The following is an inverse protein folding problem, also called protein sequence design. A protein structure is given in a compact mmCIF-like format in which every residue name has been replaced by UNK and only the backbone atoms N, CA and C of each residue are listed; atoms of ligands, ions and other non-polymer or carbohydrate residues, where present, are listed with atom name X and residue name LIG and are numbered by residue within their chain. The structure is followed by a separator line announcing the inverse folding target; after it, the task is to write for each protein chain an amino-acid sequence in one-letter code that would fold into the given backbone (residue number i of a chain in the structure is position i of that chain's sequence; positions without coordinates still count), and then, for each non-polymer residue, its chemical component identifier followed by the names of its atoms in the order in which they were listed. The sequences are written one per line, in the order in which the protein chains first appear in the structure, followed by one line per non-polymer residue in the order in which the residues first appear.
data_IF_067703921321
#
_entry.id   IF_067703921321
#
_cell.length_a   1.000
_cell.length_b   1.000
_cell.length_c   1.000
_cell.angle_alpha   90.00
_cell.angle_beta   90.00
_cell.angle_gamma   90.00
#
_symmetry.space_group_name_H-M   'P 1'
#
loop_
_entity.id
_entity.type
_entity.pdbx_description
1 polymer ?
#
# COMPACT_ATOMS: atom_id res chain seq x y z
N UNK A 1 -56.72 -43.16 13.46
CA UNK A 1 -55.77 -42.45 14.58
C UNK A 1 -54.48 -43.03 14.92
N UNK A 2 -53.79 -42.67 14.00
CA UNK A 2 -52.92 -41.66 14.56
C UNK A 2 -52.15 -41.01 13.17
N UNK A 3 -51.51 -39.63 13.05
CA UNK A 3 -50.53 -38.89 12.77
C UNK A 3 -49.53 -39.56 11.78
N UNK A 4 -49.53 -38.86 10.63
CA UNK A 4 -48.23 -39.21 9.50
C UNK A 4 -47.59 -37.58 9.66
N UNK A 5 -46.35 -37.63 10.06
CA UNK A 5 -45.87 -36.17 9.98
C UNK A 5 -45.29 -35.80 8.62
N UNK A 6 -45.99 -35.39 7.29
CA UNK A 6 -45.39 -34.92 6.25
C UNK A 6 -44.55 -34.04 5.88
N UNK A 7 -42.99 -34.76 6.05
CA UNK A 7 -41.65 -34.19 5.09
C UNK A 7 -41.98 -32.96 4.30
N UNK A 8 -41.79 -32.09 4.32
CA UNK A 8 -41.92 -31.01 2.88
C UNK A 8 -40.41 -30.88 2.64
N UNK A 9 -40.30 -31.70 1.44
CA UNK A 9 -38.64 -31.69 0.87
C UNK A 9 -38.74 -30.98 -0.30
N UNK A 10 -38.31 -29.76 -0.08
CA UNK A 10 -38.41 -28.60 -1.02
C UNK A 10 -37.43 -29.19 -2.66
N UNK A 11 -37.93 -29.08 -3.30
CA UNK A 11 -37.39 -29.53 -4.48
C UNK A 11 -35.82 -28.94 -5.04
N UNK A 12 -35.09 -29.09 -4.73
CA UNK A 12 -33.72 -29.08 -4.93
C UNK A 12 -33.87 -28.66 -7.25
N UNK A 13 -33.82 -27.90 -7.82
CA UNK A 13 -33.75 -27.61 -9.33
C UNK A 13 -31.96 -27.80 -9.50
N UNK A 14 -31.23 -29.00 -9.82
CA UNK A 14 -30.21 -29.10 -10.31
C UNK A 14 -30.37 -28.59 -11.84
N UNK A 15 -29.77 -27.66 -12.40
CA UNK A 15 -28.97 -26.98 -13.61
C UNK A 15 -28.53 -28.03 -14.31
N UNK A 16 -28.69 -29.04 -14.59
CA UNK A 16 -27.51 -29.58 -15.70
C UNK A 16 -28.06 -29.28 -17.36
N UNK A 17 -26.87 -28.88 -17.47
CA UNK A 17 -26.48 -28.71 -18.90
C UNK A 17 -27.52 -28.16 -20.38
N UNK A 18 -27.85 -27.37 -20.31
CA UNK A 18 -28.08 -26.80 -22.19
C UNK A 18 -28.10 -27.89 -23.34
N UNK A 19 -28.08 -28.99 -23.16
CA UNK A 19 -28.01 -30.22 -24.18
C UNK A 19 -29.21 -31.26 -24.73
N UNK A 20 -30.90 -30.17 -24.93
CA UNK A 20 -31.33 -31.28 -26.11
C UNK A 20 -32.69 -29.87 -26.01
N UNK A 21 -33.14 -29.28 -27.17
CA UNK A 21 -34.42 -29.20 -27.12
C UNK A 21 -33.98 -28.62 -28.88
N UNK A 22 -34.58 -29.77 -29.35
CA UNK A 22 -35.02 -29.63 -30.62
C UNK A 22 -36.84 -30.21 -30.90
N UNK A 23 -37.76 -29.16 -31.29
CA UNK A 23 -38.36 -28.03 -31.80
C UNK A 23 -39.76 -28.03 -31.56
N UNK A 24 -40.07 -27.87 -30.20
CA UNK A 24 -41.52 -27.18 -29.82
C UNK A 24 -41.41 -25.47 -30.54
N UNK A 25 -42.10 -25.22 -31.45
CA UNK A 25 -41.60 -23.71 -31.99
C UNK A 25 -42.08 -22.65 -31.04
N UNK A 26 -42.16 -22.97 -30.08
CA UNK A 26 -41.98 -21.77 -29.08
C UNK A 26 -40.27 -20.89 -29.38
N UNK A 27 -40.33 -19.79 -30.09
CA UNK A 27 -39.10 -18.63 -30.15
C UNK A 27 -39.42 -18.15 -28.70
N UNK A 28 -38.78 -18.95 -27.67
CA UNK A 28 -38.56 -18.64 -26.36
C UNK A 28 -37.27 -17.35 -27.19
N UNK A 29 -37.40 -15.90 -26.55
CA UNK A 29 -36.84 -14.82 -27.18
C UNK A 29 -35.37 -15.52 -26.37
N UNK A 30 -34.46 -15.33 -27.62
CA UNK A 30 -33.13 -15.84 -27.66
C UNK A 30 -32.48 -14.81 -26.32
N UNK A 31 -32.38 -15.14 -25.12
CA UNK A 31 -31.97 -14.20 -23.74
C UNK A 31 -30.83 -14.09 -23.66
N UNK A 32 -29.90 -12.93 -24.58
CA UNK A 32 -28.69 -13.17 -24.81
C UNK A 32 -27.72 -13.19 -23.51
N UNK A 33 -26.62 -13.80 -23.76
CA UNK A 33 -26.25 -14.01 -22.55
C UNK A 33 -26.40 -13.19 -21.08
N UNK A 34 -26.00 -11.81 -21.36
CA UNK A 34 -25.89 -10.58 -20.81
C UNK A 34 -27.12 -10.57 -20.04
N UNK A 35 -28.25 -10.07 -21.10
CA UNK A 35 -29.46 -10.15 -20.44
C UNK A 35 -30.27 -10.64 -19.33
N UNK A 36 -30.02 -11.87 -19.79
CA UNK A 36 -29.75 -13.07 -18.24
C UNK A 36 -29.31 -12.91 -17.22
N UNK A 37 -27.66 -12.24 -17.10
CA UNK A 37 -26.90 -11.64 -16.26
C UNK A 37 -27.16 -10.62 -15.32
N UNK A 38 -28.13 -9.58 -15.90
CA UNK A 38 -28.40 -8.27 -15.86
C UNK A 38 -29.89 -8.50 -14.87
N UNK A 39 -30.58 -9.36 -15.44
CA UNK A 39 -31.75 -9.70 -15.45
C UNK A 39 -31.58 -10.65 -13.34
N UNK A 40 -30.67 -11.56 -13.38
CA UNK A 40 -30.00 -12.29 -12.12
C UNK A 40 -29.47 -10.96 -11.51
N UNK A 41 -28.72 -10.63 -11.75
CA UNK A 41 -27.83 -9.12 -10.58
C UNK A 41 -29.09 -8.61 -10.17
N UNK A 42 -29.92 -8.08 -11.06
CA UNK A 42 -31.19 -7.20 -10.51
C UNK A 42 -32.24 -7.69 -9.49
N UNK A 43 -32.32 -9.18 -9.67
CA UNK A 43 -32.90 -9.91 -8.92
C UNK A 43 -32.61 -10.17 -7.28
N UNK A 44 -31.11 -9.82 -7.40
CA UNK A 44 -30.32 -10.53 -6.76
C UNK A 44 -30.07 -9.60 -5.50
N UNK A 45 -30.04 -7.81 -5.99
CA UNK A 45 -30.28 -6.85 -5.65
C UNK A 45 -31.90 -6.13 -5.06
N UNK A 46 -32.52 -7.16 -4.84
CA UNK A 46 -34.14 -7.22 -4.39
C UNK A 46 -35.18 -6.38 -5.81
N UNK A 47 -34.50 -6.69 -6.54
CA UNK A 47 -35.30 -6.26 -7.60
C UNK A 47 -36.01 -4.56 -7.78
N UNK A 48 -37.39 -4.37 -8.12
CA UNK A 48 -37.89 -3.07 -7.94
C UNK A 48 -38.29 -2.82 -6.83
N UNK A 49 -38.40 -3.51 -5.62
CA UNK A 49 -38.44 -3.34 -4.16
C UNK A 49 -36.64 -3.15 -3.37
N UNK A 50 -35.81 -2.98 -4.31
CA UNK A 50 -34.45 -2.50 -3.95
C UNK A 50 -34.04 -1.14 -4.20
N UNK A 51 -33.07 -1.26 -3.87
CA UNK A 51 -32.34 0.20 -3.88
C UNK A 51 -32.20 0.75 -5.14
N UNK A 52 -32.30 0.04 -6.24
CA UNK A 52 -31.94 0.21 -7.50
C UNK A 52 -33.41 1.15 -8.57
N UNK A 53 -34.69 0.08 -7.85
CA UNK A 53 -35.86 0.41 -7.89
C UNK A 53 -36.21 0.20 -9.40
N UNK A 54 -37.28 0.73 -10.00
CA UNK A 54 -37.60 0.41 -10.87
C UNK A 54 -37.00 0.59 -12.38
N UNK A 55 -37.27 -0.64 -12.92
CA UNK A 55 -35.94 0.16 -14.43
C UNK A 55 -36.78 1.15 -15.25
N UNK A 56 -36.12 1.82 -15.44
CA UNK A 56 -36.24 3.16 -16.98
C UNK A 56 -35.96 3.04 -18.16
N UNK A 57 -34.93 2.16 -18.38
CA UNK A 57 -35.35 2.13 -20.09
C UNK A 57 -35.45 0.58 -20.33
N UNK A 58 -35.72 0.07 -21.34
CA UNK A 58 -35.44 -1.54 -21.88
C UNK A 58 -33.92 -1.98 -21.89
N UNK A 59 -33.26 -3.12 -21.83
CA UNK A 59 -31.90 -3.76 -22.06
C UNK A 59 -31.97 -3.16 -23.55
N UNK A 60 -31.08 -2.73 -23.27
CA UNK A 60 -30.07 -2.26 -24.61
C UNK A 60 -28.59 -2.80 -24.92
N UNK A 61 -28.18 -2.92 -25.88
CA UNK A 61 -26.48 -3.11 -26.54
C UNK A 61 -25.87 -1.78 -25.93
N UNK A 62 -24.93 -2.15 -25.69
CA UNK A 62 -23.97 -1.05 -25.21
C UNK A 62 -24.07 -0.44 -26.55
N UNK A 63 -23.57 1.32 -26.53
CA UNK A 63 -22.68 1.58 -27.68
C UNK A 63 -21.43 1.55 -28.39
N UNK A 64 -21.01 0.62 -27.60
CA UNK A 64 -19.33 -0.19 -28.12
C UNK A 64 -19.55 -1.51 -28.85
N UNK A 65 -21.11 -2.19 -28.62
CA UNK A 65 -21.43 -2.94 -29.37
C UNK A 65 -20.62 -4.36 -28.41
N UNK A 66 -20.01 -4.15 -27.11
CA UNK A 66 -19.01 -4.95 -26.84
C UNK A 66 -20.06 -5.87 -25.28
N UNK A 67 -21.01 -5.16 -25.00
CA UNK A 67 -22.19 -5.40 -23.72
C UNK A 67 -23.14 -5.40 -23.93
N UNK A 68 -23.97 -5.23 -22.70
CA UNK A 68 -25.34 -5.11 -22.30
C UNK A 68 -25.81 -4.38 -21.25
N UNK A 69 -26.45 -3.55 -21.10
CA UNK A 69 -27.12 -2.97 -19.61
C UNK A 69 -28.00 -2.47 -19.80
N UNK A 70 -28.94 -2.17 -18.64
CA UNK A 70 -29.98 -1.23 -18.65
C UNK A 70 -29.97 -0.23 -16.90
N UNK A 71 -31.04 0.61 -17.28
CA UNK A 71 -30.65 2.09 -16.13
C UNK A 71 -32.15 1.73 -15.71
N UNK A 72 -31.92 1.82 -14.36
CA UNK A 72 -33.10 1.54 -13.31
C UNK A 72 -33.23 2.98 -12.37
N UNK A 73 -33.95 3.32 -11.99
CA UNK A 73 -34.28 4.84 -10.88
C UNK A 73 -33.10 5.22 -10.55
N UNK A 74 -32.52 4.06 -9.51
CA UNK A 74 -31.24 4.42 -8.53
C UNK A 74 -30.22 4.32 -8.93
N UNK A 75 -29.73 3.23 -10.40
CA UNK A 75 -28.63 2.88 -10.60
C UNK A 75 -28.53 2.54 -12.42
N UNK A 76 -27.58 1.48 -12.44
CA UNK A 76 -27.61 1.06 -13.67
C UNK A 76 -26.70 -0.43 -13.57
N UNK A 77 -27.24 -1.40 -14.21
CA UNK A 77 -26.46 -2.34 -14.50
C UNK A 77 -25.73 -2.61 -15.66
N UNK A 78 -24.62 -3.18 -15.74
CA UNK A 78 -24.10 -3.28 -16.87
C UNK A 78 -23.75 -4.50 -17.01
N UNK A 79 -23.21 -5.01 -18.16
CA UNK A 79 -22.39 -6.22 -18.27
C UNK A 79 -21.25 -6.49 -19.84
N UNK A 80 -20.57 -6.88 -19.34
CA UNK A 80 -19.41 -7.29 -20.73
C UNK A 80 -19.53 -9.07 -20.27
N UNK A 81 -18.46 -9.62 -21.46
CA UNK A 81 -18.12 -10.86 -21.47
C UNK A 81 -16.77 -11.05 -20.57
N UNK A 82 -15.96 -10.08 -20.46
CA UNK A 82 -15.17 -9.99 -20.12
C UNK A 82 -15.34 -9.93 -18.24
N UNK A 83 -16.07 -9.27 -17.99
CA UNK A 83 -16.10 -8.53 -16.51
C UNK A 83 -17.75 -9.05 -16.02
N UNK A 84 -18.74 -9.64 -16.18
CA UNK A 84 -19.81 -10.12 -15.90
C UNK A 84 -20.84 -9.32 -15.38
N UNK A 85 -21.94 -9.03 -14.98
CA UNK A 85 -22.52 -7.99 -14.38
C UNK A 85 -22.29 -7.16 -13.30
N UNK A 86 -22.37 -6.05 -13.51
CA UNK A 86 -22.41 -5.19 -12.18
C UNK A 86 -23.32 -4.11 -12.15
N UNK A 87 -23.50 -3.70 -11.19
CA UNK A 87 -24.42 -2.41 -10.62
C UNK A 87 -23.61 -1.09 -10.39
N UNK A 88 -23.66 0.03 -10.77
CA UNK A 88 -23.04 1.03 -10.32
C UNK A 88 -24.10 2.20 -9.72
N UNK A 89 -24.34 3.03 -9.43
CA UNK A 89 -25.05 3.65 -9.08
C UNK A 89 -24.38 5.23 -8.24
N UNK A 90 -25.55 6.33 -7.31
CA UNK A 90 -24.66 7.34 -6.97
C UNK A 90 -23.84 8.23 -7.62
N UNK A 91 -23.42 8.88 -6.96
CA UNK A 91 -22.58 9.93 -7.74
C UNK A 91 -21.21 9.18 -8.72
N UNK A 92 -20.92 7.88 -8.11
CA UNK A 92 -19.51 7.12 -8.91
C UNK A 92 -20.41 6.98 -10.40
N UNK A 93 -21.57 6.52 -10.42
CA UNK A 93 -22.53 6.51 -11.76
C UNK A 93 -22.66 7.93 -12.34
N UNK A 94 -22.53 8.92 -11.83
CA UNK A 94 -22.86 10.12 -12.18
C UNK A 94 -21.38 10.39 -12.91
N UNK A 95 -20.08 10.46 -12.41
CA UNK A 95 -19.00 10.61 -12.42
C UNK A 95 -18.61 9.82 -13.76
N UNK A 96 -18.96 8.44 -13.83
CA UNK A 96 -18.72 7.65 -14.95
C UNK A 96 -19.40 7.86 -15.96
N UNK A 97 -20.60 8.10 -15.85
CA UNK A 97 -21.61 9.34 -16.87
C UNK A 97 -20.69 10.40 -17.94
N UNK A 98 -20.01 10.85 -16.95
CA UNK A 98 -19.22 12.24 -17.33
C UNK A 98 -18.08 11.75 -17.88
N UNK A 99 -17.57 11.00 -18.09
CA UNK A 99 -16.10 10.53 -18.34
C UNK A 99 -16.72 9.99 -19.84
N UNK A 100 -18.00 9.35 -20.01
CA UNK A 100 -18.47 8.70 -21.33
C UNK A 100 -18.85 7.05 -21.55
N UNK A 101 -19.46 6.61 -19.95
CA UNK A 101 -19.45 5.24 -19.57
C UNK A 101 -18.57 4.07 -19.65
N UNK A 102 -18.82 3.27 -20.48
CA UNK A 102 -17.99 2.13 -21.29
C UNK A 102 -17.43 2.79 -22.25
N UNK A 103 -17.75 3.69 -22.89
CA UNK A 103 -16.81 4.12 -23.81
C UNK A 103 -15.34 5.43 -23.27
N UNK A 104 -15.56 5.07 -22.21
CA UNK A 104 -14.33 5.95 -21.39
C UNK A 104 -13.39 5.21 -21.41
N UNK A 105 -11.99 5.64 -21.17
CA UNK A 105 -10.43 5.19 -20.49
C UNK A 105 -10.98 4.19 -19.22
N UNK A 106 -11.97 3.96 -18.47
CA UNK A 106 -12.49 3.01 -17.89
C UNK A 106 -12.68 1.80 -18.25
N UNK A 107 -13.36 2.10 -19.05
CA UNK A 107 -14.42 0.53 -19.54
C UNK A 107 -15.47 0.62 -18.50
N UNK A 108 -15.54 -1.10 -18.80
CA UNK A 108 -17.20 -1.73 -18.13
C UNK A 108 -16.91 -1.42 -16.43
N UNK A 109 -17.53 -1.51 -15.64
CA UNK A 109 -17.38 -1.83 -13.77
C UNK A 109 -16.79 -3.19 -13.88
N UNK A 110 -16.02 -3.83 -13.12
CA UNK A 110 -15.46 -4.66 -12.43
C UNK A 110 -15.93 -5.22 -11.38
N UNK A 111 -16.67 -3.88 -10.17
CA UNK A 111 -17.22 -4.42 -9.24
C UNK A 111 -18.44 -3.51 -9.05
N UNK A 112 -19.33 -4.08 -8.34
CA UNK A 112 -20.56 -3.21 -7.26
C UNK A 112 -19.74 -2.07 -6.61
N UNK A 113 -20.51 -1.49 -6.53
CA UNK A 113 -20.60 -0.37 -5.33
C UNK A 113 -19.95 -1.08 -4.24
N UNK A 114 -18.83 -0.81 -3.60
CA UNK A 114 -17.82 -1.52 -2.44
C UNK A 114 -17.90 -0.17 -1.30
N UNK A 115 -18.07 -0.60 0.15
CA UNK A 115 -17.49 0.02 0.88
C UNK A 115 -16.34 0.26 1.14
N UNK A 116 -15.69 1.40 1.12
CA UNK A 116 -14.30 2.02 1.21
C UNK A 116 -14.15 2.60 2.44
N UNK A 117 -13.18 2.80 3.01
CA UNK A 117 -12.67 3.72 4.59
C UNK A 117 -13.76 5.02 4.89
N UNK A 118 -13.83 5.22 6.30
CA UNK A 118 -14.33 6.49 6.61
C UNK A 118 -15.25 6.84 6.09
N UNK A 119 -16.20 5.93 5.61
CA UNK A 119 -17.70 6.80 4.84
C UNK A 119 -17.57 6.38 3.58
N UNK A 120 -16.91 6.55 3.05
CA UNK A 120 -16.16 6.46 1.16
C UNK A 120 -16.61 5.46 0.81
N UNK A 121 -16.93 5.19 -0.69
CA UNK A 121 -17.10 4.00 -1.64
C UNK A 121 -16.45 4.18 -2.72
N UNK A 122 -16.09 3.15 -3.55
CA UNK A 122 -15.58 2.98 -4.41
C UNK A 122 -16.02 1.84 -5.50
N UNK A 123 -16.11 2.12 -6.66
CA UNK A 123 -16.45 1.07 -8.03
C UNK A 123 -15.11 0.80 -8.49
N UNK A 124 -14.73 -0.20 -8.81
CA UNK A 124 -13.53 -0.49 -9.77
C UNK A 124 -13.94 -0.91 -11.23
N UNK A 125 -13.12 -0.36 -12.32
CA UNK A 125 -13.29 -0.31 -13.62
C UNK A 125 -12.31 -1.52 -14.33
N UNK A 126 -12.05 -1.72 -15.37
CA UNK A 126 -11.16 -2.00 -16.01
C UNK A 126 -10.19 -1.64 -16.37
N UNK A 127 -10.62 -0.20 -16.52
CA UNK A 127 -8.57 0.93 -16.91
C UNK A 127 -8.88 1.66 -15.69
N UNK A 128 -9.65 1.74 -14.32
CA UNK A 128 -9.26 2.35 -13.17
C UNK A 128 -10.32 1.88 -11.71
N UNK A 129 -9.90 3.12 -11.42
CA UNK A 129 -11.19 3.47 -10.48
C UNK A 129 -11.78 4.49 -9.67
N UNK A 130 -13.07 4.54 -9.29
CA UNK A 130 -13.98 5.78 -9.38
C UNK A 130 -13.85 5.62 -7.48
N UNK A 131 -13.59 6.63 -6.80
CA UNK A 131 -13.61 6.73 -5.05
C UNK A 131 -14.67 7.79 -4.94
N UNK A 132 -15.24 7.80 -3.97
CA UNK A 132 -16.40 8.56 -3.53
C UNK A 132 -16.16 8.74 -2.06
N UNK A 133 -15.97 10.01 -1.55
CA UNK A 133 -16.39 10.52 -0.40
C UNK A 133 -17.06 11.76 -0.03
N UNK A 134 -18.48 11.41 1.02
CA UNK A 134 -18.99 13.27 0.98
C UNK A 134 -18.46 14.14 1.08
N UNK A 135 -16.84 14.07 1.61
CA UNK A 135 -16.49 15.23 1.60
C UNK A 135 -15.92 15.97 0.07
N UNK A 136 -15.37 14.81 -0.59
CA UNK A 136 -14.46 15.29 -1.89
C UNK A 136 -15.34 14.86 -3.20
N UNK A 137 -16.37 14.52 -3.20
CA UNK A 137 -17.34 14.06 -4.36
C UNK A 137 -16.44 12.94 -5.00
N UNK A 138 -17.09 12.35 -6.03
CA UNK A 138 -16.66 11.12 -6.95
C UNK A 138 -15.46 11.60 -7.52
N UNK A 139 -14.46 11.19 -8.02
CA UNK A 139 -12.67 11.31 -8.66
C UNK A 139 -12.38 9.78 -8.96
N UNK A 140 -12.25 9.93 -10.65
CA UNK A 140 -11.30 8.77 -10.64
C UNK A 140 -9.81 8.76 -11.00
N UNK A 141 -9.35 7.26 -10.50
CA UNK A 141 -7.61 7.21 -10.00
C UNK A 141 -7.19 6.06 -10.78
N UNK A 142 -6.14 6.31 -12.23
CA UNK A 142 -6.06 5.45 -13.23
C UNK A 142 -4.74 5.10 -13.40
N UNK A 143 -4.48 4.25 -14.55
CA UNK A 143 -2.84 3.77 -15.14
C UNK A 143 -2.21 3.97 -13.89
N UNK A 144 -0.65 4.17 -13.90
CA UNK A 144 0.18 4.07 -13.20
C UNK A 144 -0.04 4.77 -11.81
N UNK A 145 -0.50 5.86 -11.70
CA UNK A 145 -1.06 6.76 -10.48
C UNK A 145 -1.81 6.22 -9.62
N UNK A 146 -2.93 5.27 -10.23
CA UNK A 146 -3.49 4.43 -9.39
C UNK A 146 -2.59 3.12 -8.98
N UNK A 147 -1.79 2.72 -9.78
CA UNK A 147 -0.77 1.30 -9.05
C UNK A 147 0.35 1.54 -8.26
N UNK A 148 0.66 3.49 -7.96
CA UNK A 148 1.25 3.44 -6.95
C UNK A 148 -0.01 3.87 -5.87
N UNK A 149 -0.75 4.34 -6.17
CA UNK A 149 -2.31 4.66 -5.19
C UNK A 149 -2.43 3.28 -4.43
N UNK A 150 -2.47 2.29 -5.26
CA UNK A 150 -2.59 0.76 -4.15
C UNK A 150 -1.73 0.46 -3.42
N UNK A 151 -0.12 0.47 -4.11
CA UNK A 151 0.72 0.23 -3.36
C UNK A 151 1.21 0.92 -1.93
N UNK A 152 0.57 2.37 -1.79
CA UNK A 152 0.22 3.00 -0.68
C UNK A 152 -0.77 2.45 0.02
N UNK A 153 -1.54 1.66 0.32
CA UNK A 153 -2.62 1.58 0.61
C UNK A 153 -3.92 2.16 0.38
N UNK A 154 -4.03 2.69 -0.59
CA UNK A 154 -4.96 3.30 -1.36
C UNK A 154 -5.99 4.45 -0.52
N UNK A 155 -7.72 4.24 -0.08
CA UNK A 155 -7.99 5.40 0.50
C UNK A 155 -7.64 5.39 1.73
N UNK A 156 -7.11 4.30 2.41
CA UNK A 156 -6.62 4.01 3.87
C UNK A 156 -4.95 4.08 3.77
N UNK A 157 -4.68 4.67 2.90
CA UNK A 157 -3.38 5.54 3.03
C UNK A 157 -3.23 6.55 3.50
N UNK A 158 -1.92 7.44 3.93
CA UNK A 158 -1.81 8.40 4.18
C UNK A 158 -2.24 9.63 3.69
N UNK A 159 -2.53 9.33 2.22
CA UNK A 159 -2.79 10.19 1.26
C UNK A 159 -4.28 10.79 1.23
N UNK A 160 -5.19 9.38 1.85
CA UNK A 160 -6.81 9.69 1.97
C UNK A 160 -7.61 9.70 0.30
N UNK A 161 -8.48 9.89 0.31
CA UNK A 161 -9.67 10.14 -0.50
C UNK A 161 -9.11 10.53 -1.51
N UNK A 162 -9.18 10.69 -3.46
CA UNK A 162 -9.09 11.57 -4.25
C UNK A 162 -9.69 12.57 -4.33
N UNK A 163 -9.17 13.85 -4.20
CA UNK A 163 -9.63 15.54 -4.46
C UNK A 163 -9.84 15.91 -5.69
N UNK A 164 -9.47 15.16 -6.65
CA UNK A 164 -9.64 15.57 -8.33
C UNK A 164 -9.40 14.40 -8.81
N UNK A 165 -10.01 14.45 -10.34
CA UNK A 165 -9.75 13.10 -11.60
C UNK A 165 -8.09 13.50 -11.69
N UNK A 166 -7.45 12.86 -12.51
CA UNK A 166 -6.34 13.20 -13.11
C UNK A 166 -6.61 14.29 -14.24
N UNK A 167 -5.31 15.29 -13.99
CA UNK A 167 -5.15 16.61 -14.96
C UNK A 167 -3.45 16.45 -15.52
N UNK A 168 -3.29 17.27 -15.99
CA UNK A 168 -1.98 17.55 -16.70
C UNK A 168 -1.60 18.25 -16.36
N UNK A 169 -0.08 17.99 -15.82
CA UNK A 169 0.68 18.78 -15.34
C UNK A 169 1.82 19.47 -16.43
N UNK A 170 2.71 20.13 -15.70
CA UNK A 170 4.00 20.40 -16.14
C UNK A 170 4.79 19.51 -17.32
N UNK A 171 5.39 20.05 -18.33
CA UNK A 171 5.93 18.47 -19.26
C UNK A 171 4.97 17.84 -19.90
N UNK A 172 4.96 16.60 -19.97
CA UNK A 172 4.29 15.18 -20.41
C UNK A 172 3.20 14.07 -19.05
N UNK A 173 3.62 15.75 -17.83
CA UNK A 173 2.73 14.47 -16.50
C UNK A 173 1.58 14.67 -16.42
N UNK A 174 1.80 13.87 -15.68
CA UNK A 174 -0.27 13.74 -15.22
C UNK A 174 -0.35 13.44 -13.88
N UNK A 175 -1.54 14.08 -13.48
CA UNK A 175 -1.17 14.48 -11.80
C UNK A 175 -2.19 14.41 -11.12
N UNK A 176 -3.11 13.64 -9.62
CA UNK A 176 -4.20 13.49 -9.16
C UNK A 176 -3.81 13.63 -7.94
N UNK A 177 -4.91 15.08 -7.26
CA UNK A 177 -4.59 15.04 -6.00
C UNK A 177 -5.30 14.51 -4.90
N UNK A 178 -5.01 14.03 -3.68
CA UNK A 178 -5.75 13.72 -2.55
C UNK A 178 -5.74 14.18 -1.50
N UNK A 179 -6.54 14.23 -0.38
CA UNK A 179 -7.01 14.72 0.52
C UNK A 179 -5.76 15.57 1.51
N UNK A 180 -4.30 14.66 1.45
CA UNK A 180 -3.25 14.79 1.90
C UNK A 180 -1.98 14.84 1.25
N UNK A 181 -2.62 14.75 0.01
CA UNK A 181 -1.25 15.00 -1.12
C UNK A 181 -1.04 14.90 -2.39
N UNK A 182 -0.57 14.62 -3.19
CA UNK A 182 -0.43 14.64 -5.03
C UNK A 182 0.16 13.05 -5.00
N UNK A 183 -0.57 12.47 -6.48
CA UNK A 183 0.58 11.68 -7.16
C UNK A 183 0.81 12.06 -8.50
N UNK A 184 1.94 12.10 -9.12
CA UNK A 184 2.45 12.77 -10.01
C UNK A 184 3.16 11.49 -10.85
N UNK A 185 2.76 11.21 -11.95
CA UNK A 185 3.80 10.51 -13.10
C UNK A 185 4.14 11.44 -14.51
N UNK A 186 5.21 10.67 -14.90
CA UNK A 186 5.97 11.64 -15.90
C UNK A 186 6.42 10.68 -16.76
N UNK A 187 6.56 10.95 -18.56
CA UNK A 187 7.18 9.69 -18.88
C UNK A 187 8.74 9.89 -18.97
N UNK A 188 9.31 10.97 -18.69
CA UNK A 188 10.66 11.21 -18.49
C UNK A 188 11.31 10.35 -17.36
N UNK A 189 9.95 10.29 -16.20
CA UNK A 189 10.84 9.24 -14.96
C UNK A 189 9.90 7.74 -15.11
N UNK A 190 9.07 7.43 -16.28
CA UNK A 190 8.36 6.24 -16.16
C UNK A 190 7.50 5.80 -14.93
N UNK A 191 7.53 5.83 -13.73
CA UNK A 191 6.95 6.26 -12.60
C UNK A 191 6.04 7.32 -11.92
N UNK A 192 5.12 6.59 -11.13
CA UNK A 192 3.85 7.40 -10.14
C UNK A 192 4.81 7.96 -8.87
N UNK A 193 4.93 9.07 -8.31
CA UNK A 193 5.59 9.32 -7.46
C UNK A 193 4.15 10.34 -6.13
N UNK A 194 4.70 9.88 -5.51
CA UNK A 194 3.78 10.21 -3.86
C UNK A 194 4.29 11.42 -3.19
N UNK A 195 3.75 12.84 -3.03
CA UNK A 195 4.04 13.93 -2.49
C UNK A 195 3.43 14.39 -1.41
N UNK A 196 3.80 14.70 -0.49
CA UNK A 196 2.84 15.34 0.73
C UNK A 196 3.11 16.70 0.98
N UNK A 197 2.16 17.66 -0.13
CA UNK A 197 2.20 19.00 0.90
C UNK A 197 0.76 19.60 -0.39
N UNK A 198 -0.34 19.02 -0.34
CA UNK A 198 -1.84 19.77 -0.41
C UNK A 198 -2.76 20.56 0.24
N UNK A 199 -2.44 21.81 -0.05
CA UNK A 199 -3.15 22.74 0.85
C UNK A 199 -4.40 22.96 -0.29
N UNK A 200 -5.70 22.67 0.04
CA UNK A 200 -6.89 22.64 -0.94
C UNK A 200 -7.42 24.13 -1.44
N UNK A 201 -7.53 24.56 -2.87
CA UNK A 201 -8.01 25.61 -3.10
C UNK A 201 -8.73 26.35 -2.09
N UNK A 202 -8.75 27.43 -1.58
CA UNK A 202 -9.88 28.80 -0.73
C UNK A 202 -10.69 28.39 -2.43
N UNK A 203 -12.25 27.93 -1.75
CA UNK A 203 -13.70 27.80 -2.37
C UNK A 203 -13.38 28.64 -3.29
N UNK A 204 -13.67 28.81 -4.90
CA UNK A 204 -13.80 29.60 -6.10
C UNK A 204 -12.65 29.91 -7.01
N UNK A 205 -13.01 29.75 -8.39
CA UNK A 205 -12.04 29.95 -9.51
C UNK A 205 -11.07 29.20 -9.68
N UNK A 206 -10.43 29.13 -10.54
CA UNK A 206 -9.76 28.02 -11.02
C UNK A 206 -8.04 28.66 -11.21
N UNK A 207 -7.61 27.94 -11.76
CA UNK A 207 -5.54 28.56 -12.16
C UNK A 207 -5.03 28.83 -10.10
N UNK A 208 -3.92 28.42 -10.47
CA UNK A 208 -2.78 28.41 -9.56
C UNK A 208 -2.69 27.25 -8.68
N UNK A 209 -1.76 26.43 -8.29
CA UNK A 209 -0.17 27.29 -7.89
C UNK A 209 0.71 25.76 -8.50
N UNK A 210 2.23 26.23 -9.24
CA UNK A 210 3.21 25.41 -9.63
C UNK A 210 3.69 24.47 -8.68
N UNK A 211 4.30 23.49 -8.54
CA UNK A 211 6.00 23.18 -7.61
C UNK A 211 6.95 23.18 -8.75
N UNK A 212 7.91 23.51 -7.86
CA UNK A 212 9.10 23.93 -8.55
C UNK A 212 10.22 22.49 -7.78
N UNK A 213 11.23 22.09 -8.88
CA UNK A 213 12.13 21.31 -8.41
C UNK A 213 12.03 19.72 -8.14
N UNK A 214 11.93 18.83 -9.27
CA UNK A 214 12.84 17.53 -9.35
C UNK A 214 14.49 17.25 -8.63
N UNK A 215 14.77 16.82 -7.87
CA UNK A 215 15.95 16.48 -7.93
C UNK A 215 15.70 14.53 -7.09
N UNK A 216 16.06 13.92 -7.49
CA UNK A 216 16.94 12.43 -7.48
C UNK A 216 16.59 11.87 -6.13
N UNK A 217 16.06 10.54 -6.38
CA UNK A 217 16.65 9.55 -5.58
C UNK A 217 15.39 9.04 -4.96
N UNK A 218 15.42 7.61 -4.97
CA UNK A 218 13.92 6.61 -4.05
C UNK A 218 12.48 7.02 -4.11
N UNK A 219 12.37 6.07 -4.85
CA UNK A 219 10.53 6.33 -5.10
C UNK A 219 9.89 5.73 -3.98
N UNK A 220 9.87 6.51 -2.73
CA UNK A 220 8.78 6.68 -1.58
C UNK A 220 8.67 7.93 -1.13
N UNK A 221 7.80 8.06 -0.57
CA UNK A 221 7.37 9.44 0.23
C UNK A 221 8.77 10.09 0.89
N UNK A 222 9.23 11.52 1.01
CA UNK A 222 10.37 11.20 1.93
C UNK A 222 10.23 11.47 3.50
N UNK A 223 10.06 10.46 4.09
CA UNK A 223 9.88 10.23 5.83
C UNK A 223 11.00 10.29 6.05
N UNK A 224 11.31 11.81 6.81
CA UNK A 224 12.18 11.81 8.34
C UNK A 224 11.82 11.53 9.24
N UNK A 225 13.15 10.88 10.07
CA UNK A 225 12.86 10.71 11.19
C UNK A 225 14.21 11.91 11.98
N UNK A 226 14.36 12.31 13.13
CA UNK A 226 15.51 12.07 13.67
C UNK A 226 15.93 11.25 14.69
N UNK A 227 17.32 10.61 14.61
CA UNK A 227 17.26 9.14 15.47
C UNK A 227 18.63 9.48 16.67
N UNK A 228 18.43 9.50 17.45
CA UNK A 228 19.24 9.78 18.85
C UNK A 228 20.04 8.65 19.34
N UNK A 229 20.88 8.02 18.92
CA UNK A 229 21.85 6.74 19.90
C UNK A 229 22.86 7.19 20.26
N UNK A 230 22.93 6.40 21.64
CA UNK A 230 23.98 5.98 22.53
C UNK A 230 24.59 4.53 21.86
N UNK A 231 25.59 4.33 22.26
CA UNK A 231 26.10 3.15 22.31
C UNK A 231 27.25 3.49 23.36
N UNK A 232 27.38 1.97 24.61
CA UNK A 232 28.51 2.00 25.69
C UNK A 232 28.54 0.62 25.17
N UNK A 233 30.10 0.12 25.62
CA UNK A 233 30.85 -1.17 25.16
C UNK A 233 31.82 -1.36 25.82
N UNK A 234 32.05 -2.59 26.29
CA UNK A 234 32.72 -3.09 27.54
C UNK A 234 33.38 -4.32 27.15
N UNK A 235 34.63 -4.04 26.83
CA UNK A 235 35.45 -5.52 26.34
C UNK A 235 36.05 -6.00 27.30
N UNK A 236 35.88 -7.53 27.51
CA UNK A 236 37.03 -7.99 28.25
C UNK A 236 37.96 -9.09 27.29
N UNK A 237 39.33 -8.81 27.90
CA UNK A 237 40.39 -9.91 27.15
C UNK A 237 40.84 -10.61 27.90
N UNK A 238 40.66 -11.83 28.38
CA UNK A 238 40.58 -12.94 28.50
C UNK A 238 42.02 -13.45 28.71
N UNK A 239 42.52 -13.96 29.73
CA UNK A 239 44.26 -14.02 29.71
C UNK A 239 44.29 -15.09 30.15
N UNK A 240 44.60 -16.46 29.19
CA UNK A 240 44.68 -18.09 29.81
C UNK A 240 45.52 -17.68 30.84
N UNK A 241 47.03 -16.72 31.34
CA UNK A 241 47.98 -16.57 31.93
C UNK A 241 47.57 -15.54 32.14
N UNK A 242 47.00 -14.98 33.68
CA UNK A 242 47.25 -13.14 34.01
C UNK A 242 45.55 -12.61 34.58
N UNK A 243 45.51 -11.49 34.69
CA UNK A 243 43.88 -10.87 35.00
C UNK A 243 43.42 -10.30 33.21
N UNK A 244 42.38 -10.75 33.18
CA UNK A 244 41.45 -10.19 32.06
C UNK A 244 42.03 -8.38 32.10
N UNK A 245 42.43 -8.13 30.70
CA UNK A 245 42.29 -6.75 30.87
C UNK A 245 40.83 -6.68 30.28
N UNK A 246 40.41 -4.95 30.69
CA UNK A 246 39.22 -4.52 30.55
C UNK A 246 38.92 -3.10 29.58
N UNK A 247 38.64 -2.89 28.74
CA UNK A 247 38.54 -1.64 28.29
C UNK A 247 36.84 -1.33 27.76
N UNK A 248 36.50 0.12 28.34
CA UNK A 248 35.33 0.74 27.47
C UNK A 248 35.45 1.47 26.59
N UNK A 249 34.69 2.04 25.83
CA UNK A 249 34.33 3.45 25.31
C UNK A 249 32.44 3.69 25.22
N UNK A 250 32.51 4.69 25.23
CA UNK A 250 31.36 5.50 24.60
C UNK A 250 31.22 6.58 23.21
N UNK A 251 29.76 6.58 22.89
CA UNK A 251 29.80 7.20 22.23
C UNK A 251 28.29 7.45 21.74
N UNK A 252 27.81 8.66 21.13
CA UNK A 252 26.32 9.28 21.17
C UNK A 252 26.49 9.78 19.86
N UNK A 253 25.29 9.73 19.03
CA UNK A 253 25.09 10.78 17.43
C UNK A 253 23.81 11.11 17.38
N UNK A 254 23.41 11.90 16.96
CA UNK A 254 21.90 12.10 16.15
C UNK A 254 21.97 12.12 15.01
N UNK A 255 21.05 11.71 13.79
CA UNK A 255 20.94 11.56 12.70
C UNK A 255 19.68 12.04 12.00
N UNK A 256 20.00 12.98 11.13
CA UNK A 256 18.38 12.84 10.10
C UNK A 256 18.60 12.04 8.98
N UNK A 257 17.66 10.51 9.49
CA UNK A 257 17.46 9.44 8.38
C UNK A 257 15.89 9.85 7.27
N UNK A 258 16.44 9.27 6.47
CA UNK A 258 15.73 9.49 4.96
C UNK A 258 15.09 7.86 4.94
N UNK A 259 13.66 7.38 4.67
CA UNK A 259 14.01 6.04 3.86
C UNK A 259 14.22 5.71 2.83
N UNK A 260 15.27 6.40 2.20
CA UNK A 260 15.75 6.12 0.97
C UNK A 260 16.54 4.72 0.83
N UNK A 261 18.12 5.04 1.36
CA UNK A 261 19.05 4.13 1.81
C UNK A 261 19.21 4.09 2.96
N UNK A 262 19.67 2.69 3.93
CA UNK A 262 20.32 2.77 4.89
C UNK A 262 21.52 3.92 5.19
N UNK A 263 21.44 4.71 6.30
CA UNK A 263 22.55 5.86 6.37
C UNK A 263 23.55 5.68 8.00
N UNK A 264 24.61 5.69 7.67
CA UNK A 264 25.36 5.71 9.04
C UNK A 264 25.27 6.66 10.18
N UNK A 265 24.71 5.91 11.24
CA UNK A 265 24.26 6.50 12.48
C UNK A 265 25.59 6.50 13.67
N UNK A 266 25.87 5.48 13.70
CA UNK A 266 27.11 5.46 14.31
C UNK A 266 28.13 4.58 14.10
N UNK A 267 29.43 5.22 13.82
CA UNK A 267 30.52 3.64 14.22
C UNK A 267 31.43 4.54 15.17
N UNK A 268 32.07 3.29 16.00
CA UNK A 268 32.73 3.05 16.98
C UNK A 268 33.84 1.93 17.27
N UNK A 269 34.89 1.65 17.44
CA UNK A 269 35.81 0.82 17.67
C UNK A 269 36.40 1.06 18.56
N UNK A 270 37.16 0.09 19.85
CA UNK A 270 37.62 -0.66 20.91
C UNK A 270 38.48 -1.16 21.05
N UNK A 271 39.52 -1.27 21.69
CA UNK A 271 40.53 -2.37 22.06
C UNK A 271 41.01 -2.44 23.09
N UNK A 272 41.23 -3.63 23.41
CA UNK A 272 42.28 -4.15 24.97
C UNK A 272 42.65 -4.97 24.62
N UNK A 273 43.70 -5.21 25.81
CA UNK A 273 44.99 -6.49 25.94
C UNK A 273 45.90 -6.06 24.81
N UNK A 274 45.85 -5.24 23.79
CA UNK A 274 47.04 -4.74 22.90
C UNK A 274 46.79 -5.68 22.08
N UNK A 275 45.65 -6.53 21.58
CA UNK A 275 45.57 -7.49 20.91
C UNK A 275 43.94 -7.63 19.93
N UNK A 276 43.12 -7.50 21.31
CA UNK A 276 41.61 -7.54 20.99
C UNK A 276 41.41 -6.42 20.36
N UNK A 277 40.52 -6.53 19.34
CA UNK A 277 39.47 -4.75 18.94
C UNK A 277 38.02 -5.57 18.49
N UNK A 278 37.13 -4.56 19.14
CA UNK A 278 35.78 -4.86 18.69
C UNK A 278 35.45 -3.38 18.18
N UNK A 279 34.09 -3.86 17.25
CA UNK A 279 34.62 -2.79 16.14
C UNK A 279 32.86 -2.82 15.89
N UNK A 280 32.01 -1.62 15.71
CA UNK A 280 30.78 -1.51 15.66
C UNK A 280 29.84 -0.56 14.82
N UNK A 281 29.56 -0.51 13.84
CA UNK A 281 28.65 -0.19 12.70
C UNK A 281 26.76 -0.15 12.78
N UNK A 282 26.51 0.95 13.28
CA UNK A 282 24.77 0.69 12.99
C UNK A 282 24.70 1.80 12.22
N UNK A 283 23.22 1.39 10.68
CA UNK A 283 23.12 1.88 9.77
C UNK A 283 21.44 1.97 10.34
N UNK A 284 20.82 3.23 9.86
CA UNK A 284 19.63 3.38 10.16
C UNK A 284 18.82 3.82 8.77
N UNK A 285 17.47 2.86 8.39
CA UNK A 285 17.08 3.30 7.70
C UNK A 285 15.01 3.46 7.86
N UNK A 286 14.74 4.94 7.33
CA UNK A 286 13.39 5.30 7.85
C UNK A 286 12.16 4.24 7.22
N UNK A 287 11.30 3.85 7.75
CA UNK A 287 10.37 3.13 7.19
C UNK A 287 9.07 3.84 6.96
N UNK A 288 8.31 3.89 5.67
CA UNK A 288 7.06 4.57 5.00
C UNK A 288 5.97 4.58 6.69
N UNK A 289 6.20 3.94 8.03
CA UNK A 289 5.56 4.02 8.79
C UNK A 289 5.86 5.04 10.16
N UNK A 290 6.87 5.61 9.64
CA UNK A 290 8.24 6.39 10.93
C UNK A 290 8.92 5.94 11.51
N UNK A 291 8.91 4.39 11.47
CA UNK A 291 9.61 3.46 11.97
C UNK A 291 10.92 3.66 11.88
N UNK A 292 12.35 3.75 12.49
CA UNK A 292 13.47 3.30 12.11
C UNK A 292 13.79 1.99 12.10
N UNK A 293 14.02 1.51 11.30
CA UNK A 293 15.20 0.11 10.82
C UNK A 293 16.35 0.39 10.99
N UNK A 294 17.51 -0.03 12.59
CA UNK A 294 18.50 0.32 12.63
C UNK A 294 19.52 -1.20 12.34
N UNK A 295 19.93 -1.46 11.51
CA UNK A 295 20.95 -2.70 11.19
C UNK A 295 22.27 -2.36 11.52
N UNK A 296 22.54 -3.27 12.60
CA UNK A 296 24.01 -2.89 13.26
C UNK A 296 25.06 -4.42 12.88
N UNK A 297 26.06 -4.71 12.89
CA UNK A 297 27.21 -5.20 12.80
C UNK A 297 28.31 -5.05 13.65
N UNK A 298 28.27 -5.97 15.07
CA UNK A 298 30.03 -5.81 15.53
C UNK A 298 31.10 -7.06 15.35
N UNK A 299 32.24 -6.46 15.19
CA UNK A 299 33.22 -7.74 14.66
C UNK A 299 33.98 -7.79 15.65
N UNK A 300 34.60 -8.33 15.94
CA UNK A 300 35.78 -8.83 16.90
C UNK A 300 37.14 -9.54 16.55
N UNK A 301 38.19 -8.72 16.66
CA UNK A 301 39.53 -9.30 16.12
C UNK A 301 40.39 -9.42 17.11
N UNK A 302 40.54 -10.37 17.16
CA UNK A 302 42.12 -11.11 17.94
C UNK A 302 43.58 -11.34 16.95
N UNK A 303 44.04 -11.50 18.20
CA UNK A 303 45.82 -11.73 17.18
C UNK A 303 46.80 -11.20 18.33
N UNK A 304 47.87 -10.83 17.56
CA UNK A 304 49.20 -10.21 18.07
C UNK A 304 48.88 -8.53 18.49
N UNK A 305 47.89 -7.83 17.88
CA UNK A 305 48.22 -6.37 17.93
C UNK A 305 46.70 -5.81 17.59
N UNK A 306 45.93 -4.95 18.64
CA UNK A 306 44.42 -4.05 18.13
C UNK A 306 44.78 -3.64 16.89
N UNK A 307 45.50 -3.60 15.75
CA UNK A 307 45.84 -3.58 14.59
C UNK A 307 45.15 -4.99 13.26
N UNK A 308 45.20 -6.16 14.44
CA UNK A 308 44.72 -7.18 13.54
C UNK A 308 43.79 -7.04 12.55
N UNK A 309 44.15 -7.62 11.84
CA UNK A 309 42.77 -8.44 10.58
C UNK A 309 42.53 -9.54 10.65
N UNK A 310 42.87 -10.11 11.94
CA UNK A 310 42.36 -11.68 12.00
C UNK A 310 40.58 -11.77 12.59
N UNK A 311 39.98 -12.15 12.30
CA UNK A 311 38.28 -11.57 12.44
C UNK A 311 37.59 -13.06 12.74
N UNK A 312 37.56 -12.93 14.49
CA UNK A 312 37.71 -14.40 14.99
C UNK A 312 35.84 -14.05 15.55
N UNK A 313 35.03 -13.23 15.16
CA UNK A 313 33.95 -12.92 15.60
C UNK A 313 32.78 -12.01 15.05
N UNK A 314 31.96 -12.41 14.82
CA UNK A 314 30.64 -11.45 14.41
C UNK A 314 29.55 -11.67 14.48
N UNK A 315 28.68 -10.33 14.80
CA UNK A 315 27.57 -10.56 14.77
C UNK A 315 26.44 -9.15 14.48
N UNK A 316 25.45 -9.90 13.41
CA UNK A 316 24.79 -9.29 13.00
C UNK A 316 23.36 -8.97 13.92
N UNK A 317 22.72 -7.83 14.45
CA UNK A 317 21.58 -7.49 14.88
C UNK A 317 20.59 -6.63 13.70
N UNK A 318 19.45 -6.31 13.96
CA UNK A 318 18.90 -5.64 13.71
C UNK A 318 17.60 -5.50 15.39
N UNK A 319 17.14 -4.18 15.15
CA UNK A 319 16.43 -3.32 15.90
C UNK A 319 15.51 -2.25 15.41
N UNK A 320 13.91 -2.71 15.43
CA UNK A 320 12.92 -1.64 14.81
C UNK A 320 12.46 -0.64 16.01
N UNK A 321 13.48 0.60 15.41
CA UNK A 321 12.60 1.95 17.04
C UNK A 321 11.32 2.31 16.08
N UNK A 322 9.98 2.29 17.27
CA UNK A 322 8.64 2.31 16.63
C UNK A 322 9.06 4.14 16.81
N UNK A 323 8.08 4.74 15.67
CA UNK A 323 7.84 5.70 15.61
C UNK A 323 7.59 7.05 16.68
N UNK A 324 8.21 8.11 17.55
CA UNK A 324 8.24 8.75 18.27
C UNK A 324 8.53 7.78 19.72
N UNK A 325 9.14 6.28 19.24
CA UNK A 325 9.29 6.09 20.58
C UNK A 325 10.79 5.49 20.93
N UNK A 326 11.26 5.16 21.99
CA UNK A 326 12.63 4.54 22.87
C UNK A 326 12.46 3.14 22.77
N UNK A 327 13.88 2.89 22.49
CA UNK A 327 14.79 1.46 22.80
C UNK A 327 15.70 1.28 23.14
N UNK A 328 16.32 0.33 24.29
CA UNK A 328 17.53 -0.17 24.05
C UNK A 328 17.73 -1.61 24.18
N UNK A 329 18.90 -1.73 23.54
CA UNK A 329 19.52 -3.16 23.33
C UNK A 329 20.30 -3.39 23.81
N UNK A 330 21.04 -4.33 24.09
CA UNK A 330 22.40 -5.44 24.37
C UNK A 330 22.50 -6.43 23.56
N UNK A 331 24.07 -6.19 22.98
CA UNK A 331 24.25 -7.29 22.59
C UNK A 331 25.62 -8.14 23.00
N UNK A 332 25.92 -8.98 22.62
CA UNK A 332 27.36 -9.44 22.88
C UNK A 332 28.34 -10.20 21.56
N UNK A 333 29.18 -9.59 21.45
CA UNK A 333 30.11 -10.49 20.22
C UNK A 333 31.26 -11.32 20.95
N UNK A 334 31.68 -12.47 20.92
CA UNK A 334 32.38 -13.17 21.48
C UNK A 334 33.29 -13.64 20.45
N UNK A 335 34.35 -14.40 20.82
CA UNK A 335 35.73 -15.25 20.18
C UNK A 335 35.09 -16.59 19.37
N UNK A 336 34.87 -16.96 18.36
CA UNK A 336 34.61 -18.36 17.72
C UNK A 336 35.57 -19.52 18.31
N UNK A 337 37.21 -19.39 18.28
CA UNK A 337 38.20 -20.48 17.75
C UNK A 337 38.75 -20.53 18.82
N UNK A 338 39.19 -19.93 19.86
CA UNK A 338 39.56 -20.41 21.58
C UNK A 338 39.67 -18.56 21.91
N UNK A 339 39.03 -18.82 23.42
CA UNK A 339 39.00 -17.86 24.13
C UNK A 339 37.64 -17.19 24.97
N UNK A 340 37.99 -17.02 26.05
CA UNK A 340 36.90 -15.93 26.75
C UNK A 340 36.45 -14.19 26.24
N UNK A 341 36.81 -14.18 25.27
CA UNK A 341 37.15 -12.65 24.91
C UNK A 341 35.77 -12.19 24.13
N UNK A 342 35.58 -11.24 24.62
CA UNK A 342 33.88 -10.43 24.30
C UNK A 342 34.08 -9.22 24.17
N UNK A 343 33.06 -8.60 23.50
CA UNK A 343 32.60 -6.96 23.67
C UNK A 343 30.59 -7.47 24.11
N UNK A 344 30.65 -6.10 25.18
CA UNK A 344 29.45 -6.30 25.29
C UNK A 344 28.92 -4.75 25.10
N UNK A 345 27.59 -4.45 24.31
CA UNK A 345 27.57 -3.44 23.68
C UNK A 345 26.47 -2.85 23.98
N UNK A 346 25.92 -2.48 24.81
CA UNK A 346 24.38 -1.46 25.66
C UNK A 346 24.17 -0.07 24.51
N UNK A 347 22.84 -0.20 24.16
CA UNK A 347 22.65 0.73 23.09
C UNK A 347 21.00 1.18 23.66
N UNK A 348 21.20 2.82 23.31
CA UNK A 348 19.85 3.22 23.11
C UNK A 348 19.28 3.85 21.90
N UNK A 349 18.30 4.07 21.53
CA UNK A 349 17.76 4.65 20.65
C UNK A 349 16.61 5.69 20.73
N UNK A 350 15.98 6.66 20.42
CA UNK A 350 15.17 7.88 20.07
C UNK A 350 14.72 8.08 19.08
N UNK A 351 13.58 7.94 18.39
CA UNK A 351 12.67 8.03 17.45
C UNK A 351 11.69 9.70 17.35
N UNK A 352 12.75 10.67 17.31
CA UNK A 352 11.63 11.64 17.25
C UNK A 352 11.07 12.13 15.34
N UNK A 353 10.30 12.98 15.75
CA UNK A 353 9.91 13.79 14.35
C UNK A 353 11.11 14.51 13.88
N UNK A 354 11.28 14.75 12.07
CA UNK A 354 12.51 15.45 11.86
C UNK A 354 12.09 16.58 10.82
#
# INVERSE_FOLDING_TARGET
MPDGIATLTRPVVKITALTDLTPIGLKLPLILPGILAINAKYTALGGAGGFLGAATTAHAKTPNGKGWYRHYAGGSIYWSASTGAHEVHGLIRGKWAALGWENSFLGFPTSDETVGGNGGRFSTFQGGVIYWLPATGAHEVHGEILARYRLLGAEKSFLGYPVSDEFAGPGQSRISNFQHGQIAWSPALGAATSWTSYTPPATGSGAGVHPLGIPSGSNAPDVRRRLVCAAHMDLTDDETFGSDEHASAHKQNEAVLTNDLPQDVLTMQKGAGGELRVELTLLGQVKLSGDVLVQGKALLYEGTSEQTNDLDGDLDFTVLVPRDGVISRTVTVWNEDEGGDKGVIAMSFSNFAA
#
